data_IF_900135718957
#
_entry.id   IF_900135718957
#
_cell.length_a   1.000
_cell.length_b   1.000
_cell.length_c   1.000
_cell.angle_alpha   90.00
_cell.angle_beta   90.00
_cell.angle_gamma   90.00
#
_symmetry.space_group_name_H-M   'P 1'
#
loop_
_entity.id
_entity.type
_entity.pdbx_description
1 polymer ?
#
# COMPACT_ATOMS: atom_id res chain seq x y z
N UNK A 1 2.65 1.79 38.39
CA UNK A 1 3.44 2.12 36.85
C UNK A 1 2.74 0.77 36.21
N UNK A 2 1.69 0.66 35.36
CA UNK A 2 1.24 -0.35 34.60
C UNK A 2 1.71 -0.02 32.94
N UNK A 3 2.28 -0.63 32.38
CA UNK A 3 3.11 -1.15 31.31
C UNK A 3 1.76 -0.86 30.66
N UNK A 4 1.37 -0.19 29.18
CA UNK A 4 0.95 -0.21 28.43
C UNK A 4 0.86 -1.24 27.64
N UNK A 5 0.24 -2.17 27.84
CA UNK A 5 -0.89 -3.39 26.79
C UNK A 5 0.02 -3.54 25.71
N UNK A 6 1.18 -4.92 25.77
CA UNK A 6 1.36 -5.55 24.17
C UNK A 6 -0.03 -5.72 23.89
N UNK A 7 -0.64 -5.41 23.14
CA UNK A 7 -1.89 -6.01 22.63
C UNK A 7 -1.54 -6.37 21.30
N UNK A 8 -1.82 -7.94 21.12
CA UNK A 8 -1.70 -8.36 19.86
C UNK A 8 -2.03 -7.92 18.53
N UNK A 9 -1.71 -7.59 17.34
CA UNK A 9 -2.25 -6.94 16.22
C UNK A 9 -3.76 -7.93 16.42
N UNK A 10 -4.91 -7.59 16.47
CA UNK A 10 -6.11 -8.27 16.49
C UNK A 10 -6.03 -8.21 14.55
N UNK A 11 -5.23 -9.37 13.90
CA UNK A 11 -5.26 -9.35 12.27
C UNK A 11 -6.59 -9.55 11.80
N UNK A 12 -7.20 -8.19 11.98
CA UNK A 12 -8.94 -8.28 11.34
C UNK A 12 -8.73 -9.02 9.82
N UNK A 13 -9.39 -10.18 9.72
CA UNK A 13 -9.10 -11.08 8.29
C UNK A 13 -10.32 -10.15 7.41
N UNK A 14 -9.11 -9.67 6.35
CA UNK A 14 -9.82 -8.35 5.44
C UNK A 14 -10.12 -9.60 4.30
N UNK A 15 -11.26 -9.03 3.84
CA UNK A 15 -11.35 -9.66 2.56
C UNK A 15 -10.77 -8.44 0.90
N UNK A 16 -11.11 -9.09 -0.05
CA UNK A 16 -10.73 -8.20 -1.53
C UNK A 16 -12.01 -8.02 -1.96
N UNK A 17 -12.64 -6.43 -2.13
CA UNK A 17 -13.83 -6.23 -2.80
C UNK A 17 -13.54 -6.44 -4.34
N UNK A 18 -14.82 -7.01 -5.17
CA UNK A 18 -14.36 -7.45 -6.55
C UNK A 18 -15.09 -6.40 -7.16
N UNK A 19 -15.66 -5.23 -6.92
CA UNK A 19 -15.92 -4.00 -7.40
C UNK A 19 -14.83 -3.26 -7.38
N UNK A 20 -14.50 -2.44 -6.00
CA UNK A 20 -13.14 -1.76 -6.29
C UNK A 20 -11.69 -2.10 -5.85
N UNK A 21 -12.00 -3.55 -5.59
CA UNK A 21 -10.37 -4.06 -5.83
C UNK A 21 -9.83 -3.81 -4.23
N UNK A 22 -9.87 -3.17 -3.43
CA UNK A 22 -9.97 -2.78 -2.08
C UNK A 22 -9.83 -3.83 -0.99
N UNK A 23 -8.99 -3.71 -0.31
CA UNK A 23 -9.59 -4.60 0.96
C UNK A 23 -10.08 -4.06 2.06
N UNK A 24 -11.22 -4.96 2.98
CA UNK A 24 -12.03 -4.42 3.75
C UNK A 24 -12.22 -5.11 4.86
N UNK A 25 -12.65 -5.12 6.03
CA UNK A 25 -13.12 -5.86 7.34
C UNK A 25 -13.80 -7.36 6.54
N UNK A 26 -13.64 -8.74 7.24
CA UNK A 26 -15.00 -9.40 6.37
C UNK A 26 -16.26 -9.29 7.35
N UNK A 27 -15.96 -8.64 8.37
CA UNK A 27 -17.31 -8.87 9.76
C UNK A 27 -17.89 -7.43 8.61
N UNK A 28 -17.92 -6.31 7.96
CA UNK A 28 -18.31 -5.38 7.07
C UNK A 28 -18.98 -6.19 6.06
N UNK A 29 -20.64 -6.01 6.59
CA UNK A 29 -21.77 -7.06 5.63
C UNK A 29 -21.46 -6.21 3.74
N UNK A 30 -21.01 -5.01 3.76
CA UNK A 30 -20.75 -4.27 2.44
C UNK A 30 -19.70 -4.00 2.30
N UNK A 31 -18.93 -3.50 1.44
CA UNK A 31 -17.59 -2.92 1.30
C UNK A 31 -17.79 -0.86 1.18
N UNK A 32 -17.12 -0.53 2.36
CA UNK A 32 -17.19 0.81 3.02
C UNK A 32 -16.96 1.92 1.78
N UNK A 33 -15.71 0.94 0.89
CA UNK A 33 -15.36 2.12 0.03
C UNK A 33 -16.31 2.73 -1.38
N UNK A 34 -17.04 1.18 -1.68
CA UNK A 34 -17.97 1.88 -2.86
C UNK A 34 -19.39 1.12 -2.88
N UNK A 35 -20.01 0.47 -1.99
CA UNK A 35 -21.23 -0.09 -1.58
C UNK A 35 -22.39 1.09 -2.04
N UNK A 36 -21.84 2.25 -1.91
CA UNK A 36 -22.61 3.31 -2.06
C UNK A 36 -22.22 4.04 -3.55
N UNK A 37 -21.44 3.75 -4.04
CA UNK A 37 -20.92 4.48 -5.13
C UNK A 37 -21.67 4.07 -6.84
N UNK A 38 -22.39 4.67 -7.55
CA UNK A 38 -22.93 4.20 -8.95
C UNK A 38 -21.31 3.90 -10.00
N UNK A 39 -21.36 3.77 -10.94
CA UNK A 39 -20.45 2.94 -11.98
C UNK A 39 -19.19 4.37 -12.12
N UNK A 40 -19.86 5.41 -12.41
CA UNK A 40 -19.42 6.76 -13.16
C UNK A 40 -18.39 6.57 -11.15
N UNK A 41 -19.04 7.11 -10.12
CA UNK A 41 -17.97 6.78 -8.92
C UNK A 41 -16.94 5.65 -8.74
N UNK A 42 -17.35 4.75 -9.02
CA UNK A 42 -16.80 3.36 -8.74
C UNK A 42 -15.32 3.65 -9.74
N UNK A 43 -15.82 4.09 -11.27
CA UNK A 43 -14.77 4.44 -12.38
C UNK A 43 -13.45 5.47 -11.29
N UNK A 44 -13.68 6.51 -10.88
CA UNK A 44 -13.12 7.69 -10.36
C UNK A 44 -12.27 7.61 -9.11
N UNK A 45 -13.55 6.47 -8.01
CA UNK A 45 -12.28 6.02 -6.52
C UNK A 45 -11.07 4.92 -7.66
N UNK A 46 -11.16 4.32 -8.76
CA UNK A 46 -9.87 3.16 -9.40
C UNK A 46 -9.37 3.75 -9.25
N UNK A 47 -9.34 4.64 -10.07
CA UNK A 47 -8.09 6.19 -11.03
C UNK A 47 -7.58 6.15 -10.03
N UNK A 48 -8.17 7.18 -8.50
CA UNK A 48 -7.08 7.76 -7.40
C UNK A 48 -6.95 6.59 -6.80
N UNK A 49 -6.89 5.28 -6.64
CA UNK A 49 -6.04 4.37 -5.95
C UNK A 49 -5.02 4.11 -6.78
N UNK A 50 -5.55 3.81 -8.15
CA UNK A 50 -3.97 3.43 -9.31
C UNK A 50 -2.96 4.82 -9.36
N UNK A 51 -3.42 5.94 -9.49
CA UNK A 51 -3.00 7.10 -9.12
C UNK A 51 -1.57 6.69 -7.71
N UNK A 52 -2.37 7.08 -6.41
CA UNK A 52 -1.80 6.62 -5.48
C UNK A 52 -0.80 5.81 -5.56
N UNK A 53 -0.90 4.35 -6.19
CA UNK A 53 -0.05 3.62 -6.16
C UNK A 53 1.30 3.75 -7.31
N UNK A 54 0.62 4.57 -8.18
CA UNK A 54 1.81 4.82 -9.36
C UNK A 54 2.39 5.91 -9.03
N UNK A 55 2.13 6.73 -7.71
CA UNK A 55 3.12 7.98 -7.06
C UNK A 55 4.43 6.42 -5.61
N UNK A 56 3.56 5.83 -5.63
CA UNK A 56 4.67 5.13 -4.25
C UNK A 56 5.69 3.96 -4.90
N UNK A 57 5.23 3.42 -6.55
CA UNK A 57 6.35 2.77 -7.94
C UNK A 57 7.63 3.38 -8.08
N UNK A 58 7.17 4.58 -8.47
CA UNK A 58 7.79 5.92 -9.04
C UNK A 58 8.97 6.09 -7.68
N UNK A 59 9.01 6.20 -6.75
CA UNK A 59 9.53 6.65 -5.59
C UNK A 59 10.50 5.46 -5.07
N UNK A 60 10.07 3.79 -5.64
CA UNK A 60 10.41 2.68 -4.86
C UNK A 60 11.76 2.69 -6.45
N UNK A 61 11.38 3.10 -7.83
CA UNK A 61 12.36 3.46 -8.89
C UNK A 61 13.68 4.36 -8.39
N UNK A 62 13.41 5.47 -7.83
CA UNK A 62 14.77 6.33 -7.47
C UNK A 62 15.07 6.41 -6.22
N UNK A 63 15.04 5.35 -5.23
CA UNK A 63 15.73 5.17 -4.41
C UNK A 63 15.70 3.24 -4.75
N UNK A 64 15.54 2.67 -5.26
CA UNK A 64 16.77 1.66 -6.28
C UNK A 64 18.02 2.06 -6.96
N UNK A 65 17.58 3.09 -7.62
CA UNK A 65 18.85 3.25 -8.18
C UNK A 65 19.74 4.48 -7.74
N UNK A 66 19.00 5.16 -6.81
CA UNK A 66 20.45 6.00 -5.81
C UNK A 66 21.05 4.44 -5.30
N UNK A 67 20.38 3.58 -4.45
CA UNK A 67 21.07 2.55 -3.66
C UNK A 67 22.28 2.03 -4.48
N UNK A 68 21.64 1.43 -5.97
CA UNK A 68 22.66 1.05 -6.89
C UNK A 68 23.76 1.69 -6.79
N UNK A 69 23.60 3.18 -7.39
CA UNK A 69 24.75 3.83 -7.36
C UNK A 69 25.88 4.07 -6.10
N UNK A 70 25.04 4.10 -4.78
CA UNK A 70 26.12 4.22 -3.95
C UNK A 70 26.94 2.89 -3.54
N UNK A 71 26.09 1.78 -3.97
CA UNK A 71 26.89 0.44 -3.49
C UNK A 71 28.03 -0.30 -4.56
N UNK A 72 27.68 0.35 -6.05
CA UNK A 72 28.61 0.74 -7.06
C UNK A 72 29.53 1.65 -6.28
N UNK A 73 29.90 2.71 -6.01
CA UNK A 73 30.82 3.59 -5.48
C UNK A 73 31.54 2.82 -4.33
N UNK A 74 30.97 1.94 -3.43
CA UNK A 74 31.23 1.52 -2.34
C UNK A 74 32.55 0.29 -2.61
N UNK A 75 31.47 -0.67 -3.73
CA UNK A 75 32.58 -1.46 -4.60
C UNK A 75 33.86 -1.23 -4.81
N UNK A 76 33.23 -0.14 -5.84
CA UNK A 76 34.61 0.50 -7.06
C UNK A 76 35.34 0.68 -5.49
N UNK A 77 35.57 1.78 -4.23
CA UNK A 77 36.35 1.88 -3.65
C UNK A 77 36.94 0.94 -2.70
N UNK A 78 36.12 -0.69 -2.37
CA UNK A 78 36.90 -1.27 -1.63
C UNK A 78 37.59 -2.43 -2.29
N UNK A 79 37.70 -2.18 -3.69
CA UNK A 79 38.27 -2.56 -4.97
C UNK A 79 39.85 -1.90 -5.70
N UNK A 80 40.12 -0.68 -4.96
CA UNK A 80 41.05 0.07 -5.65
C UNK A 80 42.23 0.05 -4.28
#
# INVERSE_FOLDING_TARGET
MALPSLLPLRLQRSRRCQRCGLRYPRKAAQCPHCADLDEQGLAALRERVAEEHAGAAELGRFLGIAAAVIAAALLALALL
#
